data_IF_190382281357
#
_entry.id   IF_190382281357
#
_cell.length_a   1.000
_cell.length_b   1.000
_cell.length_c   1.000
_cell.angle_alpha   90.00
_cell.angle_beta   90.00
_cell.angle_gamma   90.00
#
_symmetry.space_group_name_H-M   'P 1'
#
loop_
_entity.id
_entity.type
_entity.pdbx_description
1 polymer ?
#
# COMPACT_ATOMS: atom_id res chain seq x y z
N UNK A 1 -17.78 22.32 -36.94
CA UNK A 1 -18.29 22.89 -35.34
C UNK A 1 -18.09 21.90 -34.48
N UNK A 2 -17.32 21.29 -33.90
CA UNK A 2 -17.21 20.05 -32.98
C UNK A 2 -17.61 21.12 -31.90
N UNK A 3 -18.48 21.44 -31.25
CA UNK A 3 -18.81 22.00 -29.81
C UNK A 3 -17.84 21.96 -28.47
N UNK A 4 -17.73 23.05 -27.99
CA UNK A 4 -17.02 23.41 -26.87
C UNK A 4 -17.22 22.42 -25.92
N UNK A 5 -18.16 21.97 -25.92
CA UNK A 5 -18.59 21.03 -24.42
C UNK A 5 -18.50 19.29 -24.82
N UNK A 6 -17.62 19.21 -26.05
CA UNK A 6 -17.16 17.86 -26.26
C UNK A 6 -15.31 18.10 -25.29
N UNK A 7 -14.84 19.18 -25.63
CA UNK A 7 -13.51 19.50 -24.85
C UNK A 7 -13.59 19.38 -23.52
N UNK A 8 -14.51 20.48 -23.24
CA UNK A 8 -15.14 20.38 -21.59
C UNK A 8 -15.05 18.67 -20.77
N UNK A 9 -15.80 17.78 -21.57
CA UNK A 9 -16.23 16.39 -21.05
C UNK A 9 -14.87 15.90 -21.27
N UNK A 10 -13.71 15.88 -22.06
CA UNK A 10 -12.52 15.27 -22.17
C UNK A 10 -11.67 16.28 -21.05
N UNK A 11 -11.41 16.93 -20.71
CA UNK A 11 -10.81 18.08 -19.67
C UNK A 11 -11.49 17.23 -18.36
N UNK A 12 -12.73 16.91 -17.99
CA UNK A 12 -13.24 16.87 -16.99
C UNK A 12 -12.72 15.31 -16.73
N UNK A 13 -13.01 14.47 -17.75
CA UNK A 13 -12.26 12.80 -17.68
C UNK A 13 -10.42 12.57 -17.70
N UNK A 14 -9.95 13.76 -17.81
CA UNK A 14 -8.59 13.86 -17.85
C UNK A 14 -7.60 14.28 -16.36
N UNK A 15 -8.26 14.37 -15.33
CA UNK A 15 -7.07 14.82 -14.29
C UNK A 15 -8.38 14.54 -12.93
N UNK A 16 -7.02 14.10 -12.36
CA UNK A 16 -7.47 13.66 -10.98
C UNK A 16 -7.26 12.47 -10.61
N UNK A 17 -5.76 11.69 -11.00
CA UNK A 17 -5.92 10.17 -10.47
C UNK A 17 -4.41 10.86 -9.42
N UNK A 18 -5.50 9.99 -8.47
CA UNK A 18 -4.95 10.39 -6.92
C UNK A 18 -3.90 9.52 -6.56
N UNK A 19 -2.75 9.39 -6.26
CA UNK A 19 -2.01 8.67 -5.19
C UNK A 19 -2.56 9.04 -4.40
N UNK A 20 -3.46 7.77 -3.47
CA UNK A 20 -4.06 8.56 -1.99
C UNK A 20 -3.57 8.94 -1.04
N UNK A 21 -2.28 9.80 -1.02
CA UNK A 21 -1.61 10.64 -0.39
C UNK A 21 -2.66 11.89 -0.44
N UNK A 22 -3.46 12.46 0.34
CA UNK A 22 -4.29 13.53 0.13
C UNK A 22 -3.40 15.11 -0.20
N UNK A 23 -3.07 14.91 -1.58
CA UNK A 23 -2.76 15.47 -2.48
C UNK A 23 -2.95 17.05 -2.54
N UNK A 24 -3.96 17.53 -1.84
CA UNK A 24 -4.64 18.93 -1.87
C UNK A 24 -4.33 19.39 -0.28
N UNK A 25 -4.34 18.56 0.62
CA UNK A 25 -3.67 19.08 1.76
C UNK A 25 -2.66 18.48 2.23
N UNK A 26 -1.78 17.53 1.66
CA UNK A 26 -0.84 17.49 2.55
C UNK A 26 0.81 16.91 1.63
N UNK A 27 1.34 18.18 1.53
CA UNK A 27 2.49 18.99 1.40
C UNK A 27 3.81 17.45 0.99
N UNK A 28 3.67 17.13 -0.12
CA UNK A 28 5.52 16.28 -0.47
C UNK A 28 6.59 16.47 0.16
N UNK A 29 6.86 18.14 0.27
CA UNK A 29 7.80 18.15 0.59
C UNK A 29 8.11 17.90 2.58
N UNK A 30 6.98 17.59 3.02
CA UNK A 30 7.37 16.99 4.55
C UNK A 30 6.67 15.54 5.00
N UNK A 31 6.42 14.71 3.46
CA UNK A 31 6.76 13.31 3.83
C UNK A 31 7.96 12.74 3.31
N UNK A 32 7.93 11.84 4.27
CA UNK A 32 9.15 10.70 3.48
C UNK A 32 8.75 9.93 3.70
N UNK A 33 7.90 9.58 2.71
CA UNK A 33 7.31 8.60 1.82
C UNK A 33 7.96 8.13 0.98
N UNK A 34 9.01 6.53 0.75
CA UNK A 34 9.67 6.20 -0.26
C UNK A 34 9.01 5.29 -1.05
N UNK A 35 9.13 4.96 -2.06
CA UNK A 35 9.15 4.14 -3.20
C UNK A 35 9.64 2.92 -3.39
N UNK A 36 9.43 1.93 -3.17
CA UNK A 36 10.09 0.28 -3.05
C UNK A 36 9.83 -0.31 -3.93
N UNK A 37 10.43 -1.23 -4.69
CA UNK A 37 9.98 -2.26 -5.59
C UNK A 37 10.56 -3.65 -4.55
N UNK A 38 9.90 -4.59 -4.42
CA UNK A 38 10.39 -5.95 -3.64
C UNK A 38 9.54 -7.36 -4.34
N UNK A 39 10.50 -8.17 -4.63
CA UNK A 39 10.19 -9.56 -5.82
C UNK A 39 9.46 -10.41 -4.67
N UNK A 40 8.64 -10.84 -5.20
CA UNK A 40 8.40 -12.15 -4.05
C UNK A 40 8.88 -13.66 -5.04
N UNK A 41 8.67 -14.18 -3.60
CA UNK A 41 9.13 -16.04 -3.96
C UNK A 41 7.99 -16.53 -4.44
N UNK A 42 7.71 -17.23 -5.43
CA UNK A 42 6.66 -18.19 -5.50
C UNK A 42 6.66 -19.10 -5.76
N UNK A 43 5.78 -20.33 -5.87
CA UNK A 43 6.06 -21.50 -5.87
C UNK A 43 5.85 -22.15 -7.30
N UNK A 44 6.35 -23.27 -7.40
CA UNK A 44 7.05 -23.62 -8.91
C UNK A 44 5.89 -23.59 -10.27
N UNK A 45 4.52 -23.40 -9.43
CA UNK A 45 3.10 -23.20 -10.37
C UNK A 45 2.63 -21.84 -10.14
N UNK A 46 2.97 -21.05 -9.24
CA UNK A 46 2.76 -19.70 -8.85
C UNK A 46 1.30 -19.71 -8.47
N UNK A 47 1.01 -20.73 -7.84
CA UNK A 47 -0.44 -21.02 -7.30
C UNK A 47 -0.07 -20.21 -5.90
N UNK A 48 0.98 -19.90 -5.10
CA UNK A 48 1.30 -19.19 -4.24
C UNK A 48 2.93 -18.07 -4.10
N UNK A 49 2.74 -16.85 -3.65
CA UNK A 49 3.69 -16.24 -3.40
C UNK A 49 4.16 -15.69 -1.62
N UNK A 50 5.12 -15.02 -1.27
CA UNK A 50 5.36 -14.71 -0.13
C UNK A 50 6.52 -13.69 -0.37
N UNK A 51 6.63 -13.05 0.59
CA UNK A 51 8.00 -12.24 0.47
C UNK A 51 8.49 -11.47 1.80
N UNK A 52 9.27 -11.22 2.43
CA UNK A 52 9.47 -11.15 3.89
C UNK A 52 10.09 -9.79 4.03
N UNK A 53 10.11 -9.19 4.69
CA UNK A 53 11.39 -8.02 4.83
C UNK A 53 10.93 -7.29 6.61
N UNK A 54 12.16 -6.58 6.74
CA UNK A 54 12.47 -6.11 7.95
C UNK A 54 11.76 -4.40 8.20
N UNK A 55 11.45 -3.54 8.92
CA UNK A 55 11.30 -2.56 9.19
C UNK A 55 11.82 -1.78 10.29
N UNK A 56 12.62 -0.76 10.79
CA UNK A 56 12.64 -0.41 11.69
C UNK A 56 11.83 0.76 12.23
N UNK A 57 10.71 0.58 13.16
CA UNK A 57 10.32 1.67 13.68
C UNK A 57 9.95 1.99 15.13
N UNK A 58 10.14 2.77 15.77
CA UNK A 58 10.54 3.75 16.95
C UNK A 58 11.27 3.11 18.07
N UNK A 59 12.47 2.37 17.14
CA UNK A 59 13.58 1.45 18.00
C UNK A 59 13.66 0.18 18.18
N UNK A 60 12.20 -0.21 17.70
CA UNK A 60 11.78 -1.61 17.36
C UNK A 60 11.95 -2.36 15.82
N UNK A 61 12.31 -3.28 15.60
CA UNK A 61 12.44 -4.56 14.94
C UNK A 61 11.14 -5.14 14.21
N UNK A 62 10.56 -4.79 13.53
CA UNK A 62 9.28 -5.68 13.11
C UNK A 62 9.38 -6.13 11.67
N UNK A 63 9.11 -7.27 11.85
CA UNK A 63 9.04 -8.07 10.30
C UNK A 63 7.65 -8.50 9.62
N UNK A 64 8.14 -7.35 8.43
CA UNK A 64 6.45 -8.05 7.93
C UNK A 64 6.13 -8.95 6.94
N UNK A 65 5.43 -9.78 6.60
CA UNK A 65 5.12 -10.99 5.69
C UNK A 65 4.04 -10.91 5.12
N UNK A 66 4.41 -10.77 3.71
CA UNK A 66 3.09 -10.21 2.86
C UNK A 66 3.55 -11.65 1.78
N UNK A 67 2.04 -12.04 2.04
CA UNK A 67 1.76 -13.59 1.78
C UNK A 67 0.39 -13.22 0.28
N UNK A 68 0.68 -13.76 -1.20
CA UNK A 68 -0.23 -14.23 -1.82
C UNK A 68 -1.14 -15.17 -2.37
N UNK A 69 -1.90 -15.79 -2.64
CA UNK A 69 -2.86 -16.67 -3.36
C UNK A 69 -3.38 -16.30 -4.19
N UNK A 70 -3.48 -17.60 -5.50
CA UNK A 70 -3.80 -17.27 -6.35
C UNK A 70 -5.60 -17.85 -6.75
N UNK A 71 -5.68 -19.10 -6.26
CA UNK A 71 -7.12 -19.45 -5.93
C UNK A 71 -7.41 -20.47 -4.51
N UNK A 72 -7.74 -19.84 -4.02
CA UNK A 72 -8.65 -18.60 -3.90
C UNK A 72 -7.74 -17.44 -4.08
N UNK A 73 -8.19 -16.05 -4.17
CA UNK A 73 -7.19 -15.37 -4.56
C UNK A 73 -7.48 -14.26 -3.14
N UNK A 74 -6.13 -14.35 -2.33
CA UNK A 74 -6.12 -13.84 -0.85
C UNK A 74 -4.56 -12.77 -0.83
N UNK A 75 -4.53 -11.96 -0.19
CA UNK A 75 -3.74 -11.58 0.32
C UNK A 75 -3.76 -11.36 1.82
N UNK A 76 -2.87 -11.54 2.50
CA UNK A 76 -2.45 -11.92 3.92
C UNK A 76 -1.15 -10.69 3.98
N UNK A 77 -1.46 -10.11 5.02
CA UNK A 77 0.18 -9.50 5.72
C UNK A 77 -0.02 -9.89 7.12
N UNK A 78 1.01 -10.30 7.39
CA UNK A 78 1.96 -10.44 9.00
C UNK A 78 2.40 -9.44 9.28
N UNK A 79 2.33 -8.88 10.28
CA UNK A 79 3.78 -8.38 11.34
C UNK A 79 3.43 -8.51 12.59
N UNK A 80 5.03 -8.55 13.10
CA UNK A 80 5.72 -9.03 14.40
C UNK A 80 6.63 -8.15 14.94
N UNK A 81 6.48 -7.42 16.40
CA UNK A 81 7.82 -7.26 16.81
C UNK A 81 8.40 -8.00 17.95
N UNK A 82 8.13 -8.68 17.79
CA UNK A 82 8.44 -10.24 19.16
C UNK A 82 7.62 -9.77 20.64
N UNK A 83 6.80 -8.46 20.59
CA UNK A 83 5.88 -8.88 21.58
C UNK A 83 4.26 -9.23 20.58
N UNK A 84 4.07 -8.86 19.84
CA UNK A 84 2.72 -8.53 19.07
C UNK A 84 2.94 -8.92 17.40
N UNK A 85 1.76 -9.57 17.45
CA UNK A 85 1.31 -10.48 16.23
C UNK A 85 0.11 -9.58 15.88
N UNK A 86 0.16 -9.11 14.55
CA UNK A 86 -0.88 -8.30 13.70
C UNK A 86 -0.69 -9.78 12.12
N UNK A 87 -2.10 -9.88 12.33
CA UNK A 87 -2.60 -10.40 10.88
C UNK A 87 -3.64 -9.76 10.23
N UNK A 88 -3.70 -8.94 9.00
CA UNK A 88 -4.91 -9.02 8.30
C UNK A 88 -4.65 -9.94 6.31
N UNK A 89 -5.95 -10.25 6.93
CA UNK A 89 -6.35 -11.35 5.18
C UNK A 89 -7.47 -10.26 5.10
N UNK A 90 -7.21 -10.38 3.63
CA UNK A 90 -8.71 -10.42 1.98
C UNK A 90 -8.36 -10.80 1.35
N UNK A 91 -9.52 -11.49 1.15
CA UNK A 91 -10.32 -12.29 0.25
C UNK A 91 -10.83 -11.69 -0.80
N UNK A 92 -10.58 -11.92 -2.23
CA UNK A 92 -10.92 -11.38 -3.70
C UNK A 92 -11.95 -12.02 -4.00
N UNK A 93 -13.85 -12.35 -4.17
CA UNK A 93 -14.26 -13.22 -4.94
C UNK A 93 -13.75 -13.58 -6.52
N UNK A 94 -13.05 -11.54 -7.12
CA UNK A 94 -13.35 -12.24 -8.51
C UNK A 94 -11.47 -11.38 -8.92
N UNK A 95 -10.95 -12.88 -9.64
CA UNK A 95 -9.60 -12.34 -9.38
C UNK A 95 -9.49 -10.98 -10.70
N UNK A 96 -10.09 -10.70 -11.36
CA UNK A 96 -10.01 -9.72 -12.73
C UNK A 96 -10.10 -8.59 -12.20
N UNK A 97 -11.36 -8.40 -10.96
CA UNK A 97 -11.61 -7.15 -10.45
C UNK A 97 -10.15 -5.93 -10.32
N UNK A 98 -9.99 -5.07 -10.14
CA UNK A 98 -9.53 -4.04 -9.62
C UNK A 98 -9.90 -4.10 -8.20
N UNK A 99 -8.92 -4.03 -7.03
CA UNK A 99 -9.18 -4.19 -5.95
C UNK A 99 -7.90 -3.03 -4.73
N UNK A 100 -8.94 -2.16 -4.21
CA UNK A 100 -8.55 -1.57 -3.13
C UNK A 100 -8.91 -1.72 -1.98
N UNK A 101 -8.20 -1.74 -1.09
CA UNK A 101 -8.72 -2.30 0.63
C UNK A 101 -7.59 -1.32 1.54
N UNK A 102 -7.98 -0.03 2.38
CA UNK A 102 -7.83 0.57 2.82
C UNK A 102 -8.22 0.39 4.83
N UNK A 103 -7.35 -0.05 5.81
CA UNK A 103 -7.93 0.09 6.97
C UNK A 103 -6.92 0.62 7.57
N UNK A 104 -7.50 1.31 8.98
CA UNK A 104 -6.72 2.18 10.00
C UNK A 104 -6.24 1.42 11.11
N UNK A 105 -5.34 1.61 11.11
CA UNK A 105 -4.85 0.27 12.63
C UNK A 105 -5.10 2.06 13.34
N UNK A 106 -5.82 1.33 14.93
CA UNK A 106 -5.59 2.62 16.24
C UNK A 106 -4.62 1.47 16.76
N UNK A 107 -3.43 2.48 16.77
CA UNK A 107 -2.67 1.88 17.74
C UNK A 107 -2.78 2.74 19.11
N UNK A 108 -3.39 2.23 19.97
CA UNK A 108 -3.53 2.79 21.43
C UNK A 108 -2.12 2.58 22.07
N UNK A 109 -1.34 3.25 21.50
CA UNK A 109 -0.04 3.33 22.34
C UNK A 109 -0.76 3.33 23.65
N UNK A 110 0.57 3.11 24.99
CA UNK A 110 0.61 3.05 26.09
C UNK A 110 0.23 4.28 26.48
N UNK A 111 -0.37 4.94 27.89
CA UNK A 111 -0.95 5.93 27.83
C UNK A 111 0.05 7.26 28.31
N UNK A 112 1.26 6.34 28.37
CA UNK A 112 2.47 7.32 28.58
C UNK A 112 2.60 8.52 27.25
N UNK A 113 2.75 8.40 26.35
CA UNK A 113 3.18 9.10 25.13
C UNK A 113 1.78 10.03 24.56
N UNK A 114 1.72 10.81 25.08
CA UNK A 114 0.20 11.67 24.51
C UNK A 114 0.59 12.42 22.89
N UNK A 115 1.15 11.44 22.11
CA UNK A 115 0.87 11.48 20.57
C UNK A 115 -0.08 10.66 20.03
N UNK A 116 -1.17 11.45 19.15
CA UNK A 116 -2.25 11.13 18.35
C UNK A 116 -1.23 10.32 17.27
N UNK A 117 -1.00 9.27 17.22
CA UNK A 117 -1.00 7.96 16.07
C UNK A 117 -1.64 7.51 15.39
N UNK A 118 -2.24 7.60 14.11
CA UNK A 118 -2.88 6.99 13.42
C UNK A 118 -2.11 6.58 12.63
N UNK A 119 -2.14 5.28 11.96
CA UNK A 119 -1.30 3.84 10.74
C UNK A 119 -2.42 4.04 9.89
N UNK A 120 -2.62 3.86 8.60
CA UNK A 120 -3.27 3.63 7.59
C UNK A 120 -2.54 2.70 6.54
N UNK A 121 -3.24 1.15 6.52
CA UNK A 121 -2.43 0.76 5.35
C UNK A 121 -3.59 0.54 4.28
N UNK A 122 -3.02 0.32 2.74
CA UNK A 122 -3.83 0.50 1.67
C UNK A 122 -3.28 -0.57 0.61
N UNK A 123 -4.17 -1.66 0.36
CA UNK A 123 -3.77 -2.74 -0.53
C UNK A 123 -4.45 -2.33 -1.76
N UNK A 124 -3.20 -2.38 -2.64
CA UNK A 124 -3.93 -1.39 -4.45
C UNK A 124 -3.59 -2.50 -5.09
N UNK A 125 -4.50 -2.86 -6.26
CA UNK A 125 -3.83 -3.58 -7.48
C UNK A 125 -3.89 -2.45 -9.06
N UNK A 126 -4.02 -1.12 -8.92
CA UNK A 126 -4.52 -0.39 -9.67
C UNK A 126 -3.01 0.22 -10.04
N UNK A 127 -2.58 -0.22 -11.12
CA UNK A 127 -1.27 0.40 -11.52
C UNK A 127 -0.51 1.63 -12.47
N UNK A 128 -2.07 2.05 -13.12
CA UNK A 128 -2.23 3.10 -13.68
C UNK A 128 -2.00 4.03 -13.19
N UNK A 129 -1.69 4.17 -11.74
CA UNK A 129 -0.85 5.27 -10.77
C UNK A 129 0.26 5.84 -10.87
N UNK A 130 1.18 4.24 -11.56
CA UNK A 130 2.12 4.17 -10.75
C UNK A 130 3.35 3.42 -12.05
N UNK A 131 4.47 4.31 -12.24
CA UNK A 131 5.47 3.64 -13.08
C UNK A 131 6.03 2.58 -12.67
N UNK A 132 5.79 1.19 -13.19
CA UNK A 132 5.75 -0.25 -12.85
C UNK A 132 7.75 -0.34 -13.75
N UNK A 133 8.51 -0.34 -12.35
CA UNK A 133 9.70 -0.67 -13.45
C UNK A 133 9.93 -1.90 -13.85
N UNK A 134 11.17 -1.98 -15.16
CA UNK A 134 11.09 -2.80 -15.83
C UNK A 134 11.84 -4.09 -15.27
N UNK A 135 12.30 -3.95 -14.41
CA UNK A 135 12.99 -4.68 -13.43
C UNK A 135 11.77 -5.73 -12.65
N UNK A 136 10.55 -5.06 -12.90
CA UNK A 136 8.89 -6.00 -11.78
C UNK A 136 8.77 -6.73 -13.19
N UNK A 137 9.04 -8.31 -13.01
CA UNK A 137 8.44 -9.05 -13.76
C UNK A 137 6.61 -8.93 -14.13
N UNK A 138 5.91 -9.22 -13.38
CA UNK A 138 4.40 -9.06 -13.15
C UNK A 138 4.36 -8.16 -11.94
N UNK A 139 3.59 -6.82 -12.06
CA UNK A 139 3.11 -6.68 -10.78
C UNK A 139 1.92 -7.23 -10.17
N UNK A 140 1.72 -7.24 -8.92
CA UNK A 140 0.60 -7.98 -7.84
C UNK A 140 0.11 -7.24 -7.43
N UNK A 141 0.47 -6.75 -6.07
CA UNK A 141 -0.12 -5.83 -5.20
C UNK A 141 0.86 -4.20 -5.01
N UNK A 142 0.58 -3.39 -4.90
CA UNK A 142 0.67 -2.07 -3.83
C UNK A 142 0.45 -2.24 -2.57
N UNK A 143 1.49 -2.18 -1.83
CA UNK A 143 1.04 -1.74 -0.06
C UNK A 143 1.33 -0.52 0.17
N UNK A 144 0.79 0.15 0.52
CA UNK A 144 0.66 1.27 1.17
C UNK A 144 0.82 1.43 2.38
N UNK A 145 1.94 1.94 3.57
CA UNK A 145 1.64 2.59 4.83
C UNK A 145 1.85 3.54 4.94
N UNK A 146 1.31 4.44 5.75
CA UNK A 146 1.22 5.91 5.82
C UNK A 146 0.79 6.01 7.61
N UNK A 147 2.21 6.30 8.35
CA UNK A 147 1.38 6.94 9.78
C UNK A 147 1.51 8.73 9.72
N UNK A 148 0.75 9.06 10.52
CA UNK A 148 0.15 10.19 10.95
C UNK A 148 0.47 10.47 12.13
N UNK A 149 1.44 11.13 12.65
CA UNK A 149 1.60 11.88 14.00
C UNK A 149 0.88 12.89 14.53
N UNK A 150 1.08 12.85 15.83
CA UNK A 150 -0.09 13.98 16.39
C UNK A 150 0.78 15.36 16.11
N UNK A 151 1.92 15.81 15.46
CA UNK A 151 2.69 16.95 15.20
C UNK A 151 2.39 17.28 14.02
N UNK A 152 1.54 16.46 13.26
CA UNK A 152 1.40 16.88 11.80
C UNK A 152 1.91 16.28 10.56
N UNK A 153 3.10 15.40 11.21
CA UNK A 153 4.21 15.40 10.09
C UNK A 153 3.52 13.18 9.66
N UNK A 154 3.31 13.24 8.30
CA UNK A 154 3.51 11.88 8.25
C UNK A 154 4.50 11.22 7.79
N UNK A 155 4.64 9.84 7.58
CA UNK A 155 5.79 9.28 7.26
C UNK A 155 5.67 7.67 6.38
N UNK A 156 6.12 7.03 6.01
CA UNK A 156 5.40 5.88 5.63
C UNK A 156 6.07 5.51 4.41
N UNK A 157 5.50 4.35 3.56
CA UNK A 157 6.49 3.72 2.11
C UNK A 157 5.08 3.11 1.35
N UNK A 158 5.50 3.54 0.31
CA UNK A 158 4.88 2.45 -0.56
C UNK A 158 5.78 1.25 -1.38
N UNK A 159 5.30 -0.03 -1.64
CA UNK A 159 5.74 -1.14 -1.83
C UNK A 159 5.04 -1.59 -3.00
N UNK A 160 5.65 -1.87 -3.99
CA UNK A 160 4.74 -2.52 -5.20
C UNK A 160 5.60 -4.24 -5.34
N UNK A 161 5.04 -4.90 -5.27
CA UNK A 161 5.35 -6.67 -4.85
C UNK A 161 5.36 -6.82 -6.43
N UNK A 162 5.97 -7.99 -6.91
CA UNK A 162 6.32 -8.22 -8.28
C UNK A 162 7.01 -9.63 -8.15
N UNK A 163 6.21 -10.24 -9.16
CA UNK A 163 6.08 -11.87 -9.40
C UNK A 163 7.74 -11.51 -10.51
N UNK A 164 8.35 -12.91 -10.29
CA UNK A 164 9.46 -13.34 -11.10
C UNK A 164 9.09 -13.33 -12.32
#
# INVERSE_FOLDING_TARGET
MLTAVHFLLAIMLYRGVNCNYDAVTSDFKNSNMEFSMLNVTCTKDQSACAECFTVRANGLMCLYVMEFTKDPHSYKLSAMDGISEWDFEFLQDDSSGQVRFCTQLQNSFDKGVNADWRDTLCLDNDFSEVTVPKECGSPLITLTIDSHMGNGRVMGGQYLYCSP
#
